data_IF_973968233720
#
_entry.id   IF_973968233720
#
_cell.length_a   1.000
_cell.length_b   1.000
_cell.length_c   1.000
_cell.angle_alpha   90.00
_cell.angle_beta   90.00
_cell.angle_gamma   90.00
#
_symmetry.space_group_name_H-M   'P 1'
#
loop_
_entity.id
_entity.type
_entity.pdbx_description
1 polymer ?
#
# COMPACT_ATOMS: atom_id res chain seq x y z
N UNK A 1 -61.68 -29.75 -22.99
CA UNK A 1 -61.39 -30.49 -21.31
C UNK A 1 -60.10 -29.28 -21.17
N UNK A 2 -60.29 -28.04 -20.19
CA UNK A 2 -59.08 -28.48 -19.13
C UNK A 2 -58.11 -27.71 -20.06
N UNK A 3 -57.49 -26.43 -19.70
CA UNK A 3 -56.97 -25.74 -18.98
C UNK A 3 -55.38 -25.98 -18.16
N UNK A 4 -54.62 -25.57 -18.10
CA UNK A 4 -54.27 -23.67 -18.09
C UNK A 4 -53.10 -23.30 -18.26
N UNK A 5 -53.48 -22.04 -19.13
CA UNK A 5 -51.83 -21.05 -19.01
C UNK A 5 -51.23 -20.55 -17.53
N UNK A 6 -49.84 -21.42 -17.80
CA UNK A 6 -48.91 -20.74 -16.08
C UNK A 6 -47.62 -20.33 -17.28
N UNK A 7 -47.95 -18.59 -17.52
CA UNK A 7 -47.00 -17.60 -17.46
C UNK A 7 -46.22 -18.17 -16.39
N UNK A 8 -44.49 -18.30 -16.31
CA UNK A 8 -44.15 -17.95 -15.19
C UNK A 8 -43.84 -16.67 -15.59
N UNK A 9 -44.51 -15.87 -14.41
CA UNK A 9 -43.81 -14.82 -13.79
C UNK A 9 -42.58 -15.28 -13.03
N UNK A 10 -41.62 -14.56 -13.82
CA UNK A 10 -40.29 -14.64 -13.23
C UNK A 10 -40.46 -13.25 -12.02
N UNK A 11 -41.19 -13.94 -10.58
CA UNK A 11 -41.19 -12.92 -9.78
C UNK A 11 -39.68 -12.35 -9.38
N UNK A 12 -39.75 -11.02 -10.48
CA UNK A 12 -38.58 -9.78 -9.56
C UNK A 12 -38.99 -9.46 -8.44
N UNK A 13 -38.04 -10.30 -7.20
CA UNK A 13 -38.76 -10.39 -5.74
C UNK A 13 -37.78 -9.58 -5.62
N UNK A 14 -38.26 -8.07 -5.07
CA UNK A 14 -38.29 -6.98 -4.74
C UNK A 14 -36.98 -6.94 -3.59
N UNK A 15 -36.57 -8.23 -3.16
CA UNK A 15 -35.67 -8.43 -2.55
C UNK A 15 -34.11 -8.60 -3.35
N UNK A 16 -34.23 -8.66 -4.40
CA UNK A 16 -32.92 -9.07 -5.52
C UNK A 16 -32.78 -7.45 -6.04
N UNK A 17 -33.50 -6.51 -6.16
CA UNK A 17 -33.40 -5.11 -5.92
C UNK A 17 -33.10 -4.35 -4.56
N UNK A 18 -32.79 -5.63 -3.42
CA UNK A 18 -32.03 -5.12 -2.62
C UNK A 18 -30.68 -5.22 -2.97
N UNK A 19 -29.60 -4.88 -3.70
CA UNK A 19 -28.57 -4.83 -4.16
C UNK A 19 -28.05 -3.40 -3.55
N UNK A 20 -28.00 -4.01 -1.91
CA UNK A 20 -26.92 -3.34 -0.66
C UNK A 20 -27.27 -2.28 -0.47
N UNK A 21 -27.80 -1.74 -0.14
CA UNK A 21 -28.02 0.10 0.26
C UNK A 21 -26.43 0.67 0.64
N UNK A 22 -26.09 0.76 -0.20
CA UNK A 22 -24.00 0.97 -0.45
C UNK A 22 -23.91 1.85 0.34
N UNK A 23 -23.49 2.13 1.92
CA UNK A 23 -22.70 3.17 2.15
C UNK A 23 -21.42 3.11 2.15
N UNK A 24 -21.11 4.26 1.43
CA UNK A 24 -19.76 4.55 0.70
C UNK A 24 -18.46 4.40 1.81
N UNK A 25 -17.39 3.98 1.02
CA UNK A 25 -15.94 4.18 1.96
C UNK A 25 -16.52 5.31 2.89
N UNK A 26 -15.28 5.84 3.63
CA UNK A 26 -15.43 7.21 4.23
C UNK A 26 -14.55 8.00 3.08
N UNK A 27 -15.28 9.21 2.75
CA UNK A 27 -15.42 9.76 1.75
C UNK A 27 -13.87 10.48 1.69
N UNK A 28 -13.43 10.69 3.02
CA UNK A 28 -11.85 10.92 3.13
C UNK A 28 -10.84 9.99 2.55
N UNK A 29 -10.69 8.74 2.42
CA UNK A 29 -10.06 7.53 2.75
C UNK A 29 -9.86 7.86 0.98
N UNK A 30 -11.24 7.88 0.12
CA UNK A 30 -11.38 8.19 -1.29
C UNK A 30 -10.53 8.91 -2.04
N UNK A 31 -10.54 10.18 -1.17
CA UNK A 31 -10.45 11.96 -1.56
C UNK A 31 -8.93 11.62 -1.38
N UNK A 32 -8.71 11.18 -0.33
CA UNK A 32 -7.03 11.34 -0.29
C UNK A 32 -6.26 10.31 -1.28
N UNK A 33 -6.80 9.48 -1.78
CA UNK A 33 -6.06 9.00 -2.47
C UNK A 33 -6.44 9.30 -3.76
N UNK A 34 -7.28 9.46 -4.38
CA UNK A 34 -7.90 10.53 -5.53
C UNK A 34 -6.68 11.98 -5.38
N UNK A 35 -6.47 12.41 -4.56
CA UNK A 35 -5.61 13.94 -4.35
C UNK A 35 -3.98 12.89 -4.59
N UNK A 36 -3.49 12.21 -3.50
CA UNK A 36 -2.12 11.29 -4.14
C UNK A 36 -1.89 11.12 -5.29
N UNK A 37 -3.24 10.40 -6.26
CA UNK A 37 -2.81 9.77 -7.56
C UNK A 37 -3.09 11.26 -8.79
N UNK A 38 -3.66 12.02 -8.50
CA UNK A 38 -3.52 13.27 -9.43
C UNK A 38 -2.05 13.85 -9.04
N UNK A 39 -1.41 14.32 -7.80
CA UNK A 39 -0.13 14.58 -7.72
C UNK A 39 0.89 13.59 -8.72
N UNK A 40 0.89 12.13 -8.48
CA UNK A 40 1.78 11.41 -9.17
C UNK A 40 1.63 11.51 -10.65
N UNK A 41 0.37 11.82 -10.89
CA UNK A 41 0.14 12.23 -12.68
C UNK A 41 0.60 13.27 -12.99
N UNK A 42 0.84 14.48 -11.98
CA UNK A 42 1.32 15.49 -12.47
C UNK A 42 3.10 15.47 -12.52
N UNK A 43 3.76 14.57 -11.80
CA UNK A 43 4.65 14.29 -11.25
C UNK A 43 5.21 13.59 -12.85
N UNK A 44 4.30 12.74 -13.14
CA UNK A 44 4.78 11.66 -14.21
C UNK A 44 4.95 12.33 -15.74
N UNK A 45 4.65 13.82 -16.07
CA UNK A 45 4.14 14.64 -16.98
C UNK A 45 5.34 15.94 -16.57
N UNK A 46 6.08 15.99 -15.51
CA UNK A 46 7.16 16.56 -15.56
C UNK A 46 6.70 18.20 -14.59
N UNK A 47 5.58 18.01 -14.20
CA UNK A 47 4.83 19.21 -13.50
C UNK A 47 5.42 20.07 -12.08
N UNK A 48 5.69 18.93 -11.52
CA UNK A 48 6.43 18.81 -10.07
C UNK A 48 7.36 18.97 -10.45
N UNK A 49 8.27 19.69 -9.01
CA UNK A 49 10.02 20.15 -8.81
C UNK A 49 10.49 18.23 -7.93
N UNK A 50 11.64 18.08 -9.08
CA UNK A 50 11.98 16.84 -8.45
C UNK A 50 13.25 17.60 -7.34
N UNK A 51 13.35 16.51 -6.33
CA UNK A 51 14.22 16.30 -5.14
C UNK A 51 15.39 15.34 -5.09
N UNK A 52 16.71 16.23 -4.65
CA UNK A 52 17.53 14.53 -4.36
C UNK A 52 17.09 14.08 -3.81
N UNK A 53 16.48 13.49 -2.72
CA UNK A 53 15.56 12.88 -1.92
C UNK A 53 14.69 12.13 -2.30
N UNK A 54 14.95 10.80 -2.73
CA UNK A 54 14.07 10.05 -3.51
C UNK A 54 12.58 10.20 -2.60
N UNK A 55 12.16 10.18 -1.49
CA UNK A 55 10.92 10.07 -0.99
C UNK A 55 10.17 11.27 -1.50
N UNK A 56 10.80 12.59 -1.57
CA UNK A 56 10.12 13.38 -1.80
C UNK A 56 9.85 13.77 -3.88
N UNK A 57 10.34 12.49 -4.48
CA UNK A 57 9.74 12.54 -5.64
C UNK A 57 8.70 11.70 -5.62
N UNK A 58 7.83 11.33 -4.62
CA UNK A 58 6.66 10.70 -5.14
C UNK A 58 5.36 11.67 -5.00
N UNK A 59 4.24 11.97 -4.09
CA UNK A 59 3.51 12.56 -4.70
C UNK A 59 4.33 14.20 -4.47
N UNK A 60 5.51 14.45 -3.56
CA UNK A 60 5.85 15.56 -3.13
C UNK A 60 5.57 15.91 -1.98
N UNK A 61 4.55 15.37 -1.28
CA UNK A 61 4.02 15.41 0.27
C UNK A 61 4.27 13.86 1.03
N UNK A 62 5.01 13.86 1.91
CA UNK A 62 5.87 12.70 2.37
C UNK A 62 4.47 12.24 3.55
N UNK A 63 3.61 13.23 3.98
CA UNK A 63 2.61 12.70 5.20
C UNK A 63 1.59 12.12 4.35
N UNK A 64 1.31 12.83 3.11
CA UNK A 64 0.50 12.06 2.00
C UNK A 64 0.33 11.07 1.46
N UNK A 65 2.03 10.84 1.31
CA UNK A 65 2.76 9.50 0.74
C UNK A 65 2.22 8.54 2.09
N UNK A 66 2.65 8.46 3.25
CA UNK A 66 2.50 8.16 4.41
C UNK A 66 0.86 7.28 4.84
N UNK A 67 0.20 8.73 4.86
CA UNK A 67 -1.49 8.52 4.85
C UNK A 67 -1.99 7.56 3.84
N UNK A 68 -1.46 7.61 2.73
CA UNK A 68 -2.08 6.81 1.55
C UNK A 68 -1.31 5.09 1.62
N UNK A 69 0.00 4.89 2.26
CA UNK A 69 0.50 3.66 2.51
C UNK A 69 -0.68 3.19 3.51
N UNK A 70 -1.00 3.80 4.46
CA UNK A 70 -1.43 3.46 5.75
C UNK A 70 -2.71 3.01 5.60
N UNK A 71 -3.43 3.76 4.82
CA UNK A 71 -4.80 2.96 4.58
C UNK A 71 -4.82 1.70 3.13
N UNK A 72 -3.69 1.77 2.61
CA UNK A 72 -4.06 0.55 1.22
C UNK A 72 -3.16 -0.25 3.06
N UNK A 73 -2.19 -0.29 3.24
CA UNK A 73 -1.18 -1.66 4.30
C UNK A 73 -2.07 -1.78 5.60
N UNK A 74 -3.60 -1.10 5.64
CA UNK A 74 -3.64 -1.35 7.00
C UNK A 74 -3.79 -3.32 7.52
N UNK A 75 -4.41 -3.79 6.31
CA UNK A 75 -4.68 -5.43 6.77
C UNK A 75 -3.29 -6.06 6.98
N UNK A 76 -1.98 -5.29 6.61
CA UNK A 76 -0.59 -6.43 6.74
C UNK A 76 0.01 -5.53 7.97
N UNK A 77 -0.81 -4.80 8.67
CA UNK A 77 0.38 -4.10 9.38
C UNK A 77 0.90 -4.64 10.65
N UNK A 78 0.18 -6.15 11.02
CA UNK A 78 1.16 -7.22 11.97
C UNK A 78 1.74 -7.89 11.41
N UNK A 79 2.10 -7.77 10.16
CA UNK A 79 3.15 -8.43 9.68
C UNK A 79 4.21 -7.77 8.56
N UNK A 80 3.90 -6.38 9.05
CA UNK A 80 5.36 -5.14 7.95
C UNK A 80 6.30 -5.49 9.03
N UNK A 81 7.58 -5.22 8.85
CA UNK A 81 8.50 -4.85 9.47
C UNK A 81 8.61 -4.15 10.62
N UNK A 82 9.08 -4.20 12.21
CA UNK A 82 8.33 -3.52 13.24
C UNK A 82 9.83 -3.80 14.09
N UNK A 83 10.44 -2.72 14.65
CA UNK A 83 12.12 -2.54 15.46
C UNK A 83 11.12 -2.39 16.55
N UNK A 84 11.54 -3.30 17.54
CA UNK A 84 11.28 -3.54 18.89
C UNK A 84 12.61 -3.53 19.81
N UNK A 85 11.90 -2.90 21.01
CA UNK A 85 13.65 -2.38 21.81
C UNK A 85 12.78 -2.77 23.33
N UNK A 86 13.72 -2.99 24.40
CA UNK A 86 13.00 -2.66 25.56
C UNK A 86 13.73 -1.22 26.76
N UNK A 87 12.29 -0.84 27.07
CA UNK A 87 13.16 0.90 27.54
C UNK A 87 13.73 0.49 28.82
N UNK A 88 14.22 1.73 29.30
CA UNK A 88 15.23 1.40 31.13
C UNK A 88 14.40 0.42 32.14
N UNK A 89 12.72 1.13 32.00
CA UNK A 89 12.34 0.24 32.60
C UNK A 89 12.03 -1.20 32.71
N UNK A 90 12.71 -1.89 31.51
CA UNK A 90 11.89 -3.02 31.21
C UNK A 90 10.92 -3.56 30.38
N UNK A 91 9.99 -2.49 29.78
CA UNK A 91 9.31 -2.64 28.98
C UNK A 91 9.18 -2.95 27.87
N UNK A 92 8.74 -3.76 26.89
CA UNK A 92 8.93 -3.79 25.40
C UNK A 92 8.31 -2.34 24.91
N UNK A 93 9.46 -1.90 23.93
CA UNK A 93 8.48 -0.67 22.68
C UNK A 93 8.99 -1.51 21.77
N UNK A 94 7.84 -0.85 20.93
CA UNK A 94 7.90 -1.06 19.61
C UNK A 94 7.13 -0.22 18.58
N UNK A 95 8.35 0.06 17.15
CA UNK A 95 8.03 1.02 16.06
C UNK A 95 6.31 0.99 15.94
N UNK A 96 5.83 0.21 15.66
CA UNK A 96 4.65 -0.27 15.48
C UNK A 96 4.02 -0.96 16.71
N UNK A 97 2.73 0.35 16.99
CA UNK A 97 1.51 -0.31 18.33
C UNK A 97 0.93 -1.12 17.30
N UNK A 98 -0.13 -2.31 18.44
CA UNK A 98 -0.65 -2.90 18.21
C UNK A 98 -1.77 -2.58 17.72
N UNK A 99 -2.36 -2.50 16.40
CA UNK A 99 -3.77 -1.53 15.94
C UNK A 99 -4.74 -2.83 15.19
N UNK A 100 -5.83 -2.04 15.63
CA UNK A 100 -7.21 -3.31 15.19
C UNK A 100 -7.20 -2.62 13.71
N UNK A 101 -7.24 -3.62 13.04
CA UNK A 101 -7.45 -3.70 11.58
C UNK A 101 -8.94 -2.49 11.34
N UNK A 102 -9.00 -1.77 10.30
CA UNK A 102 -9.90 -0.65 10.71
C UNK A 102 -11.07 -1.56 9.83
N UNK A 103 -12.74 -1.65 9.88
CA UNK A 103 -13.32 -2.18 9.42
C UNK A 103 -14.02 -1.29 8.02
N UNK A 104 -13.81 -1.78 7.13
CA UNK A 104 -14.06 -1.44 5.69
C UNK A 104 -15.43 -2.14 5.13
N UNK A 105 -15.98 -0.91 4.07
CA UNK A 105 -17.16 -2.00 3.15
C UNK A 105 -16.36 -2.87 2.77
N UNK A 106 -15.34 -1.90 1.79
CA UNK A 106 -14.15 -2.60 0.89
C UNK A 106 -12.63 -3.02 1.74
N UNK A 107 -12.80 -3.72 2.12
CA UNK A 107 -11.30 -4.39 2.69
C UNK A 107 -9.95 -4.36 1.86
N UNK A 108 -9.42 -3.46 1.47
CA UNK A 108 -7.52 -3.36 0.68
C UNK A 108 -7.27 -4.78 1.34
N UNK A 109 -6.70 -5.43 0.60
CA UNK A 109 -5.53 -6.61 0.93
C UNK A 109 -4.59 -6.69 0.16
N UNK A 110 -3.84 -5.92 0.75
CA UNK A 110 -2.07 -6.08 -0.04
C UNK A 110 -1.77 -7.35 0.09
N UNK A 111 -1.08 -7.26 -1.27
CA UNK A 111 -0.20 -8.64 -1.61
C UNK A 111 1.00 -8.40 -1.16
N UNK A 112 1.76 -9.43 -0.24
CA UNK A 112 3.34 -8.94 -0.35
C UNK A 112 4.46 -9.52 -1.44
N UNK A 113 5.33 -8.73 -2.07
CA UNK A 113 5.84 -8.93 -3.05
C UNK A 113 7.12 -9.48 -2.92
N UNK A 114 7.63 -9.00 -1.92
CA UNK A 114 9.13 -9.40 -1.33
C UNK A 114 9.57 -8.45 -0.53
N UNK A 115 10.81 -9.12 0.70
CA UNK A 115 11.08 -8.02 1.48
C UNK A 115 12.72 -8.60 1.33
N UNK A 116 13.09 -7.31 1.59
CA UNK A 116 14.68 -7.15 1.37
C UNK A 116 15.72 -6.60 3.04
N UNK A 117 16.95 -6.80 2.83
CA UNK A 117 17.27 -6.38 3.73
C UNK A 117 18.17 -5.48 3.35
N UNK A 118 18.52 -3.83 3.99
CA UNK A 118 19.59 -3.21 3.28
C UNK A 118 20.48 -2.79 3.82
N UNK A 119 21.01 -3.56 5.10
CA UNK A 119 22.11 -3.59 5.68
C UNK A 119 21.76 -4.39 7.32
N UNK A 120 23.20 -5.24 7.18
CA UNK A 120 23.98 -5.50 9.27
C UNK A 120 24.55 -4.71 9.94
N UNK A 121 23.99 -3.81 10.61
CA UNK A 121 24.27 -2.99 11.21
C UNK A 121 25.32 -3.36 12.33
N UNK A 122 24.89 -4.61 13.34
CA UNK A 122 25.23 -5.44 13.86
C UNK A 122 24.84 -6.48 14.03
N UNK A 123 25.21 -8.05 14.74
CA UNK A 123 24.27 -9.22 14.92
C UNK A 123 22.93 -8.85 15.52
N UNK A 124 21.90 -8.95 14.87
CA UNK A 124 20.54 -9.29 15.29
C UNK A 124 20.17 -7.44 15.24
N UNK A 125 20.64 -6.62 14.38
CA UNK A 125 20.58 -5.21 14.10
C UNK A 125 20.68 -5.05 12.27
N UNK A 126 19.54 -5.63 11.71
CA UNK A 126 19.04 -5.47 10.65
C UNK A 126 18.16 -4.31 10.10
N UNK A 127 18.09 -4.04 8.73
CA UNK A 127 17.14 -3.28 8.62
C UNK A 127 16.48 -3.56 7.58
N UNK A 128 15.33 -4.64 7.81
CA UNK A 128 14.32 -5.05 6.58
C UNK A 128 13.54 -3.99 6.06
N UNK A 129 13.06 -4.34 5.28
CA UNK A 129 11.75 -3.35 4.24
C UNK A 129 11.02 -4.07 3.33
N UNK A 130 9.88 -4.07 3.17
CA UNK A 130 8.97 -4.73 2.96
C UNK A 130 8.11 -4.11 1.95
N UNK A 131 7.81 -4.66 0.85
CA UNK A 131 6.99 -4.21 -0.46
C UNK A 131 6.16 -5.13 -0.53
N UNK A 132 5.17 -4.20 -1.05
CA UNK A 132 3.43 -4.81 -1.35
C UNK A 132 3.08 -3.84 -2.40
N UNK A 133 2.12 -4.94 -2.71
CA UNK A 133 0.80 -4.10 -3.68
C UNK A 133 -0.51 -4.07 -3.45
N UNK A 134 -1.28 -3.22 -3.27
CA UNK A 134 -2.73 -3.01 -3.54
C UNK A 134 -3.78 -2.81 -4.25
N UNK A 135 -4.91 -3.37 -4.47
CA UNK A 135 -5.31 -3.14 -5.81
C UNK A 135 -6.55 -1.87 -5.02
N UNK A 136 -6.75 -0.86 -5.61
CA UNK A 136 -7.85 0.16 -5.48
C UNK A 136 -9.03 0.42 -5.78
N UNK A 137 -9.83 -0.37 -6.09
CA UNK A 137 -11.22 -0.88 -6.62
C UNK A 137 -11.92 0.74 -7.02
N UNK A 138 -11.93 1.67 -6.19
CA UNK A 138 -12.35 2.98 -5.95
C UNK A 138 -11.66 3.99 -7.10
N UNK A 139 -10.43 3.73 -7.41
CA UNK A 139 -9.64 4.15 -8.88
C UNK A 139 -9.45 3.44 -9.60
N UNK A 140 -9.37 2.33 -9.87
CA UNK A 140 -8.89 1.02 -10.85
C UNK A 140 -7.30 0.99 -10.62
N UNK A 141 -6.85 1.33 -9.73
CA UNK A 141 -5.42 1.21 -9.68
C UNK A 141 -4.97 0.32 -8.74
N UNK A 142 -3.72 -0.50 -8.89
CA UNK A 142 -2.46 -0.72 -8.43
C UNK A 142 -1.90 0.22 -6.95
N UNK A 143 -1.42 0.29 -6.37
CA UNK A 143 -0.68 0.97 -5.61
C UNK A 143 0.37 0.27 -4.70
N UNK A 144 2.03 0.61 -5.08
CA UNK A 144 2.82 -0.20 -4.59
C UNK A 144 3.30 0.76 -3.54
N UNK A 145 3.79 0.26 -2.52
CA UNK A 145 4.07 1.02 -0.73
C UNK A 145 4.95 0.29 -0.84
N UNK A 146 6.04 0.57 -0.05
CA UNK A 146 7.30 0.34 1.18
C UNK A 146 7.06 0.12 2.73
N UNK A 147 7.47 -0.25 3.73
CA UNK A 147 7.10 -0.20 4.72
C UNK A 147 8.61 -1.14 5.24
N UNK A 148 9.20 0.07 5.92
CA UNK A 148 10.55 -0.24 6.98
C UNK A 148 10.21 -0.36 8.47
N UNK A 149 11.00 -0.43 8.87
CA UNK A 149 10.94 -1.18 10.32
C UNK A 149 11.04 -0.10 11.52
N UNK A 150 11.75 0.86 11.06
CA UNK A 150 11.83 2.24 11.43
C UNK A 150 11.02 3.77 10.81
N UNK A 151 11.50 4.84 11.32
CA UNK A 151 11.18 6.42 11.46
C UNK A 151 12.69 6.88 10.85
N UNK A 152 13.77 6.42 10.88
CA UNK A 152 14.96 7.15 11.05
C UNK A 152 15.41 7.50 9.37
N UNK A 153 14.70 6.92 8.13
CA UNK A 153 14.78 7.57 6.87
C UNK A 153 13.68 8.38 6.21
N UNK A 154 13.02 8.31 6.62
CA UNK A 154 12.21 9.55 6.44
C UNK A 154 10.91 10.14 7.29
N UNK A 155 11.13 10.00 8.43
CA UNK A 155 10.44 10.26 9.35
C UNK A 155 9.00 9.26 9.43
N UNK A 156 8.96 8.67 8.44
CA UNK A 156 7.87 7.80 8.41
C UNK A 156 8.14 6.57 8.01
N UNK A 157 7.00 5.13 8.30
CA UNK A 157 7.59 3.94 8.38
C UNK A 157 7.19 3.31 7.07
N UNK A 158 5.83 3.31 6.51
CA UNK A 158 5.34 3.07 5.43
C UNK A 158 5.22 4.63 4.43
N UNK A 159 5.46 4.28 3.31
CA UNK A 159 5.23 4.79 2.25
C UNK A 159 4.26 4.64 0.48
N UNK A 160 3.92 5.03 0.51
CA UNK A 160 3.10 4.88 -1.64
C UNK A 160 4.39 5.66 -1.96
N UNK A 161 4.81 4.24 -2.62
CA UNK A 161 6.08 5.08 -3.40
C UNK A 161 5.54 4.79 -5.07
N UNK A 162 4.62 4.08 -5.56
CA UNK A 162 4.01 4.79 -7.11
C UNK A 162 2.64 4.09 -7.17
N UNK A 163 2.36 3.96 -8.59
CA UNK A 163 0.87 3.20 -8.82
C UNK A 163 1.42 2.51 -10.28
N UNK A 164 0.35 1.50 -10.76
CA UNK A 164 0.31 1.13 -11.97
C UNK A 164 -1.14 1.19 -12.23
N UNK A 165 -1.47 0.45 -13.25
CA UNK A 165 -3.07 0.64 -14.07
C UNK A 165 -3.21 -1.86 -13.71
N UNK A 166 -4.21 -1.87 -13.39
CA UNK A 166 -5.00 -3.35 -12.97
C UNK A 166 -4.53 -4.14 -13.47
N UNK A 167 -3.28 -4.18 -14.60
CA UNK A 167 -2.76 -5.36 -15.51
C UNK A 167 -3.50 -6.86 -14.65
N UNK A 168 -3.48 -7.71 -15.56
CA UNK A 168 -3.99 -9.34 -15.27
C UNK A 168 -2.91 -10.00 -14.57
N UNK A 169 -1.28 -9.96 -14.45
CA UNK A 169 -0.72 -9.99 -13.51
C UNK A 169 -0.10 -8.81 -12.83
N UNK A 170 0.00 -8.72 -10.79
CA UNK A 170 0.38 -7.71 -10.46
C UNK A 170 1.84 -7.73 -10.71
N UNK A 171 2.78 -8.26 -10.78
CA UNK A 171 3.97 -8.43 -11.17
C UNK A 171 4.48 -7.34 -12.06
N UNK A 172 3.43 -7.51 -13.29
CA UNK A 172 4.57 -6.43 -14.42
C UNK A 172 4.07 -5.37 -14.39
N UNK A 173 3.33 -4.92 -13.50
CA UNK A 173 3.12 -3.32 -12.95
C UNK A 173 4.17 -2.70 -11.86
N UNK A 174 4.23 -3.72 -11.32
CA UNK A 174 5.03 -3.27 -10.03
C UNK A 174 6.44 -3.07 -10.27
N UNK A 175 6.68 -4.41 -11.15
CA UNK A 175 8.17 -4.10 -11.35
C UNK A 175 8.90 -2.39 -11.82
N UNK A 176 7.72 -2.31 -12.53
CA UNK A 176 8.73 -0.68 -13.03
C UNK A 176 8.99 0.56 -12.22
N UNK A 177 7.47 0.66 -10.93
CA UNK A 177 7.16 1.11 -10.23
C UNK A 177 8.98 0.97 -9.02
N UNK A 178 9.04 -0.39 -8.39
CA UNK A 178 9.80 -0.58 -7.84
C UNK A 178 11.38 -0.22 -8.56
N UNK A 179 11.95 -0.54 -9.61
CA UNK A 179 12.76 -0.02 -10.28
C UNK A 179 13.47 1.07 -10.67
N UNK A 180 11.97 2.17 -10.21
CA UNK A 180 12.20 3.71 -10.27
C UNK A 180 12.54 4.41 -9.09
N UNK A 181 12.23 3.38 -7.95
CA UNK A 181 12.42 3.67 -6.77
C UNK A 181 13.55 3.68 -6.30
N UNK A 182 14.23 2.42 -6.50
CA UNK A 182 14.99 1.31 -6.45
C UNK A 182 16.53 2.33 -7.20
N UNK A 183 16.24 2.69 -8.46
CA UNK A 183 17.23 4.08 -9.16
C UNK A 183 17.68 5.30 -8.35
N UNK A 184 16.34 5.61 -8.10
CA UNK A 184 16.67 6.98 -7.19
C UNK A 184 17.07 7.07 -5.66
N UNK A 185 16.97 5.79 -5.20
CA UNK A 185 17.63 5.60 -4.06
C UNK A 185 19.27 5.17 -4.60
N UNK A 186 19.37 4.50 -5.61
CA UNK A 186 20.65 4.38 -6.32
C UNK A 186 21.61 5.64 -6.18
N UNK A 187 20.85 6.46 -7.07
CA UNK A 187 21.34 7.70 -6.79
C UNK A 187 21.90 8.82 -5.64
N UNK A 188 20.59 8.55 -4.63
CA UNK A 188 21.34 9.02 -3.67
C UNK A 188 21.61 8.46 -2.36
N UNK A 189 21.66 7.47 -2.09
CA UNK A 189 22.64 6.79 -1.40
C UNK A 189 23.87 5.79 -1.69
N UNK A 190 24.02 5.45 -2.80
CA UNK A 190 25.02 5.30 -4.14
C UNK A 190 25.02 3.39 -3.22
N UNK A 191 24.63 2.76 -2.56
CA UNK A 191 25.17 1.39 -2.01
C UNK A 191 23.67 0.64 -1.88
N UNK A 192 23.72 -0.70 -2.58
CA UNK A 192 22.73 -1.63 -2.67
C UNK A 192 22.51 -2.04 -1.47
N UNK A 193 21.52 -3.05 -1.26
CA UNK A 193 20.74 -3.65 -0.35
C UNK A 193 21.07 -4.91 0.55
N UNK A 194 21.49 -5.48 1.08
CA UNK A 194 22.47 -6.67 1.10
C UNK A 194 21.63 -7.52 1.01
N UNK A 195 20.72 -8.49 1.11
CA UNK A 195 20.07 -9.42 0.95
C UNK A 195 18.17 -9.76 0.56
N UNK A 196 18.46 -10.88 0.45
CA UNK A 196 16.77 -10.45 0.49
C UNK A 196 15.81 -11.82 1.43
N UNK A 197 15.42 -10.92 1.77
CA UNK A 197 14.55 -11.22 3.45
C UNK A 197 13.58 -12.44 3.19
N UNK A 198 12.60 -11.80 2.19
CA UNK A 198 11.40 -13.24 1.78
C UNK A 198 10.88 -12.42 0.66
N UNK A 199 10.63 -13.92 -0.51
CA UNK A 199 10.03 -13.54 -1.58
C UNK A 199 8.47 -13.89 -0.79
N UNK A 200 7.34 -12.93 -2.04
CA UNK A 200 6.31 -13.03 -2.03
C UNK A 200 5.93 -13.35 -3.80
N UNK A 201 4.82 -12.18 -4.13
CA UNK A 201 4.58 -12.97 -5.75
C UNK A 201 5.87 -12.27 -6.37
N UNK A 202 6.73 -11.73 -6.21
CA UNK A 202 7.81 -11.37 -6.97
C UNK A 202 9.19 -11.96 -6.62
#
# INVERSE_FOLDING_TARGET
MIGFNNESKCDDSAEDQKLIEYLPESSREHEVIGKWLSLMQERGKGLLPSSNVPANNMSGDLELDSVVASIVLDALKDRLPNYRWYDREGNLKSVRGKKVIKKRKIQLLPNHLFSINWAYSAPGLDWPESYSVTYVPSHNVRIVSTSSDSTDCYGYTDLAIGWCKPYRTPEYGTKKVIQSWWGRLHEWIGHPWADVYSEGLV
#
